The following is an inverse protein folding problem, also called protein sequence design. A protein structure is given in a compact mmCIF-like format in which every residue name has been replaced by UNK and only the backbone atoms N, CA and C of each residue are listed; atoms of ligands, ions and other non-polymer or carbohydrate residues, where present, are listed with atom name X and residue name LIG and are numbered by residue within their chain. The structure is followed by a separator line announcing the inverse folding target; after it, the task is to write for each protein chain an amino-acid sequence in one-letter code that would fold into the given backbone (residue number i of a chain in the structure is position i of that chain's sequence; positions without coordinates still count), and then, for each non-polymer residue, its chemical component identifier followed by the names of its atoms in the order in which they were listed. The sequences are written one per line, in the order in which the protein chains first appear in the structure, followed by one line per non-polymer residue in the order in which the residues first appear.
data_IF_297247451081
#
_entry.id   IF_297247451081
#
_cell.length_a   1.000
_cell.length_b   1.000
_cell.length_c   1.000
_cell.angle_alpha   90.00
_cell.angle_beta   90.00
_cell.angle_gamma   90.00
#
_symmetry.space_group_name_H-M   'P 1'
#
loop_
_entity.id
_entity.type
_entity.pdbx_description
1 polymer ?
2 non-polymer ?
3 non-polymer ?
4 water ?
#
# COMPACT_ATOMS: atom_id res chain seq x y z
N UNK A 2 -1.07 -21.90 31.81
CA UNK A 2 -2.13 -22.81 31.27
C UNK A 2 -1.83 -23.01 29.80
N UNK A 3 -2.13 -24.19 29.26
CA UNK A 3 -1.92 -24.43 27.83
C UNK A 3 -3.11 -23.87 27.04
N UNK A 4 -3.01 -22.61 26.61
CA UNK A 4 -4.12 -21.96 25.89
C UNK A 4 -3.91 -22.01 24.37
N UNK A 5 -3.00 -22.86 23.91
CA UNK A 5 -2.62 -22.84 22.49
C UNK A 5 -3.80 -23.06 21.54
N UNK A 6 -4.74 -23.93 21.86
CA UNK A 6 -5.86 -24.18 20.93
C UNK A 6 -6.66 -22.89 20.71
N UNK A 7 -7.06 -22.24 21.79
CA UNK A 7 -7.87 -21.04 21.69
C UNK A 7 -7.10 -19.87 21.10
N UNK A 8 -5.86 -19.70 21.50
CA UNK A 8 -5.00 -18.68 20.91
C UNK A 8 -4.92 -18.85 19.40
N UNK A 9 -4.61 -20.07 18.93
CA UNK A 9 -4.50 -20.33 17.51
C UNK A 9 -5.79 -20.05 16.78
N UNK A 10 -6.91 -20.47 17.36
CA UNK A 10 -8.24 -20.23 16.83
C UNK A 10 -8.56 -18.74 16.72
N UNK A 11 -8.26 -17.99 17.77
CA UNK A 11 -8.37 -16.54 17.74
C UNK A 11 -7.48 -15.91 16.67
N UNK A 12 -6.25 -16.34 16.56
CA UNK A 12 -5.38 -15.83 15.46
C UNK A 12 -6.07 -16.08 14.12
N UNK A 13 -6.48 -17.33 13.87
CA UNK A 13 -7.11 -17.71 12.62
C UNK A 13 -8.33 -16.83 12.31
N UNK A 14 -9.25 -16.68 13.26
CA UNK A 14 -10.49 -15.96 13.04
C UNK A 14 -10.21 -14.47 12.83
N UNK A 15 -9.42 -13.86 13.73
CA UNK A 15 -9.14 -12.42 13.60
C UNK A 15 -8.37 -12.10 12.32
N UNK A 16 -7.46 -12.98 11.93
CA UNK A 16 -6.77 -12.79 10.66
C UNK A 16 -7.76 -12.86 9.48
N UNK A 17 -8.66 -13.83 9.53
CA UNK A 17 -9.69 -13.95 8.51
C UNK A 17 -10.56 -12.66 8.46
N UNK A 18 -11.11 -12.28 9.61
CA UNK A 18 -12.02 -11.16 9.67
C UNK A 18 -11.34 -9.84 9.26
N UNK A 19 -10.09 -9.64 9.69
CA UNK A 19 -9.36 -8.43 9.32
C UNK A 19 -9.21 -8.35 7.80
N UNK A 20 -8.85 -9.49 7.20
CA UNK A 20 -8.64 -9.54 5.75
C UNK A 20 -9.96 -9.27 5.04
N UNK A 21 -11.02 -9.91 5.50
CA UNK A 21 -12.34 -9.71 4.90
C UNK A 21 -12.77 -8.23 4.97
N UNK A 22 -12.63 -7.61 6.13
CA UNK A 22 -13.05 -6.22 6.29
C UNK A 22 -12.12 -5.25 5.52
N UNK A 23 -10.82 -5.36 5.73
CA UNK A 23 -9.87 -4.33 5.26
C UNK A 23 -9.19 -4.54 3.89
N UNK A 24 -9.29 -5.76 3.33
CA UNK A 24 -8.59 -6.05 2.07
C UNK A 24 -9.61 -6.39 1.00
N UNK A 25 -10.39 -7.43 1.25
CA UNK A 25 -11.66 -7.55 0.57
C UNK A 25 -12.43 -6.48 1.32
N UNK A 26 -13.51 -5.98 0.76
CA UNK A 26 -14.36 -5.11 1.56
C UNK A 26 -15.63 -5.92 1.64
N UNK A 27 -15.54 -7.06 2.34
CA UNK A 27 -16.56 -8.07 2.31
C UNK A 27 -16.67 -8.84 3.64
N UNK A 28 -17.20 -8.18 4.69
CA UNK A 28 -17.28 -8.86 5.98
C UNK A 28 -18.19 -10.07 5.96
N UNK A 29 -17.81 -11.08 6.75
CA UNK A 29 -18.61 -12.29 7.00
C UNK A 29 -19.21 -12.23 8.41
N UNK A 30 -18.77 -11.25 9.18
CA UNK A 30 -19.05 -11.20 10.59
C UNK A 30 -19.25 -9.72 11.00
N UNK A 31 -20.19 -9.41 11.90
CA UNK A 31 -20.38 -8.01 12.30
C UNK A 31 -19.19 -7.52 13.13
N UNK A 32 -19.00 -6.19 13.24
CA UNK A 32 -17.88 -5.67 14.04
C UNK A 32 -17.92 -6.18 15.47
N UNK A 33 -19.12 -6.32 16.06
CA UNK A 33 -19.26 -6.78 17.44
C UNK A 33 -18.48 -8.09 17.68
N UNK A 34 -18.46 -8.95 16.66
CA UNK A 34 -17.74 -10.23 16.70
C UNK A 34 -16.24 -10.07 16.68
N UNK A 35 -15.74 -9.30 15.71
CA UNK A 35 -14.33 -8.93 15.68
C UNK A 35 -13.88 -8.32 16.98
N UNK A 36 -14.61 -7.32 17.45
CA UNK A 36 -14.24 -6.60 18.67
C UNK A 36 -14.19 -7.55 19.85
N UNK A 37 -15.18 -8.44 19.95
CA UNK A 37 -15.25 -9.42 21.02
C UNK A 37 -14.08 -10.39 21.06
N UNK A 38 -13.74 -10.95 19.91
CA UNK A 38 -12.62 -11.85 19.82
C UNK A 38 -11.30 -11.13 20.05
N UNK A 39 -11.16 -9.93 19.52
CA UNK A 39 -9.92 -9.17 19.73
C UNK A 39 -9.73 -8.89 21.22
N UNK A 40 -10.82 -8.52 21.89
CA UNK A 40 -10.77 -8.21 23.30
C UNK A 40 -10.35 -9.46 24.10
N UNK A 41 -10.83 -10.62 23.67
CA UNK A 41 -10.52 -11.86 24.35
C UNK A 41 -9.03 -12.17 24.20
N UNK A 42 -8.50 -11.98 23.00
CA UNK A 42 -7.09 -12.23 22.75
C UNK A 42 -6.22 -11.26 23.50
N UNK A 43 -6.65 -10.00 23.54
CA UNK A 43 -5.90 -9.00 24.30
C UNK A 43 -5.83 -9.42 25.77
N UNK A 44 -6.96 -9.88 26.35
CA UNK A 44 -6.96 -10.33 27.74
C UNK A 44 -6.08 -11.59 27.90
N UNK A 45 -6.15 -12.52 26.95
CA UNK A 45 -5.28 -13.68 27.03
C UNK A 45 -3.82 -13.25 27.08
N UNK A 46 -3.43 -12.35 26.19
CA UNK A 46 -2.06 -11.88 26.14
C UNK A 46 -1.63 -11.09 27.38
N UNK A 47 -2.54 -10.33 27.96
CA UNK A 47 -2.26 -9.63 29.22
C UNK A 47 -1.98 -10.59 30.36
N UNK A 48 -2.81 -11.65 30.44
CA UNK A 48 -2.76 -12.61 31.55
C UNK A 48 -1.82 -13.77 31.30
N UNK A 49 -1.52 -14.01 30.03
CA UNK A 49 -0.65 -15.09 29.61
C UNK A 49 0.24 -14.56 28.49
N UNK A 50 1.20 -13.69 28.84
CA UNK A 50 1.97 -13.03 27.81
C UNK A 50 2.93 -13.88 27.03
N UNK A 51 3.11 -15.14 27.41
CA UNK A 51 3.87 -16.07 26.61
C UNK A 51 3.21 -16.36 25.26
N UNK A 52 1.92 -16.04 25.13
CA UNK A 52 1.20 -16.23 23.84
C UNK A 52 1.33 -15.03 22.86
N UNK A 53 1.91 -13.94 23.31
CA UNK A 53 2.19 -12.84 22.41
C UNK A 53 3.09 -13.29 21.27
N UNK A 54 2.83 -12.75 20.09
CA UNK A 54 3.64 -13.04 18.92
C UNK A 54 3.82 -11.77 18.13
N UNK A 55 4.89 -11.78 17.31
CA UNK A 55 5.24 -10.64 16.49
C UNK A 55 4.12 -10.30 15.50
N UNK A 56 3.36 -11.30 15.04
CA UNK A 56 2.31 -11.11 14.04
C UNK A 56 0.91 -11.34 14.61
N UNK A 57 0.78 -11.15 15.90
CA UNK A 57 -0.49 -11.28 16.56
C UNK A 57 -1.48 -10.19 16.07
N UNK A 58 -2.74 -10.56 15.92
CA UNK A 58 -3.75 -9.53 15.63
C UNK A 58 -3.71 -8.33 16.57
N UNK A 59 -3.22 -8.50 17.78
CA UNK A 59 -3.22 -7.41 18.74
C UNK A 59 -2.23 -6.34 18.39
N UNK A 60 -1.33 -6.67 17.47
CA UNK A 60 -0.35 -5.72 16.98
C UNK A 60 -1.09 -4.50 16.40
N UNK A 61 -2.24 -4.74 15.76
CA UNK A 61 -2.96 -3.70 15.06
C UNK A 61 -3.45 -2.58 15.99
N UNK A 62 -3.58 -2.84 17.29
CA UNK A 62 -4.04 -1.79 18.20
C UNK A 62 -2.93 -0.80 18.60
N UNK A 63 -1.68 -1.10 18.23
CA UNK A 63 -0.53 -0.29 18.56
C UNK A 63 -0.04 -0.63 19.94
N UNK A 64 1.14 -0.13 20.27
CA UNK A 64 1.75 -0.48 21.53
C UNK A 64 2.43 0.68 22.21
N UNK A 65 3.34 0.33 23.12
CA UNK A 65 4.14 1.32 23.82
C UNK A 65 5.40 1.65 23.01
N UNK A 66 5.90 0.69 22.23
CA UNK A 66 7.05 0.92 21.37
C UNK A 66 6.81 2.09 20.40
N UNK A 67 7.73 3.05 20.39
CA UNK A 67 7.61 4.19 19.50
C UNK A 67 8.40 4.01 18.23
N UNK A 68 7.81 4.40 17.09
CA UNK A 68 8.55 4.53 15.82
C UNK A 68 9.79 5.39 16.05
N UNK A 69 10.94 4.92 15.56
CA UNK A 69 12.20 5.63 15.82
C UNK A 69 12.31 6.90 15.00
N UNK A 70 11.69 6.91 13.83
CA UNK A 70 11.89 7.98 12.84
C UNK A 70 13.35 8.11 12.40
N UNK A 71 14.17 7.09 12.66
CA UNK A 71 15.56 7.07 12.20
C UNK A 71 15.61 7.16 10.69
N UNK A 72 16.65 7.81 10.19
CA UNK A 72 16.96 7.83 8.77
C UNK A 72 17.50 6.48 8.37
N UNK A 73 16.85 5.83 7.41
CA UNK A 73 17.18 4.47 6.97
C UNK A 73 17.17 4.37 5.46
N UNK A 74 18.25 3.83 4.88
CA UNK A 74 18.28 3.62 3.44
C UNK A 74 17.39 2.45 3.08
N UNK A 75 16.53 2.64 2.09
CA UNK A 75 15.85 1.50 1.46
C UNK A 75 16.88 0.50 0.92
N UNK A 76 16.51 -0.77 0.94
CA UNK A 76 17.33 -1.79 0.29
C UNK A 76 17.61 -1.39 -1.15
N UNK A 77 16.58 -0.86 -1.81
CA UNK A 77 16.67 -0.44 -3.19
C UNK A 77 15.98 0.93 -3.31
N UNK A 78 16.64 1.93 -3.90
CA UNK A 78 15.99 3.25 -3.98
C UNK A 78 14.65 3.19 -4.70
N UNK A 79 13.72 4.02 -4.27
CA UNK A 79 12.41 4.03 -4.91
C UNK A 79 12.45 4.95 -6.11
N UNK A 80 11.83 4.52 -7.20
CA UNK A 80 11.92 5.23 -8.47
C UNK A 80 11.15 6.53 -8.47
N UNK A 81 11.67 7.48 -9.22
CA UNK A 81 10.99 8.75 -9.46
C UNK A 81 10.41 8.70 -10.90
N UNK A 82 9.10 8.91 -11.04
CA UNK A 82 8.45 8.91 -12.39
C UNK A 82 8.43 10.27 -13.03
N UNK A 83 8.65 10.30 -14.34
CA UNK A 83 8.35 11.46 -15.15
C UNK A 83 6.83 11.61 -15.24
N UNK A 84 6.40 12.83 -15.53
CA UNK A 84 4.99 13.15 -15.62
C UNK A 84 4.53 13.37 -17.04
N UNK A 85 3.25 13.10 -17.27
CA UNK A 85 2.54 13.48 -18.49
C UNK A 85 1.38 14.37 -18.09
N UNK A 86 1.02 15.33 -18.93
CA UNK A 86 -0.10 16.24 -18.64
C UNK A 86 -1.22 16.24 -19.67
N UNK A 87 -1.05 15.50 -20.77
CA UNK A 87 -2.07 15.43 -21.83
C UNK A 87 -1.82 14.24 -22.74
N UNK A 88 -2.70 14.07 -23.73
CA UNK A 88 -2.55 13.00 -24.72
C UNK A 88 -1.20 13.07 -25.46
N UNK A 89 -0.78 14.25 -25.91
CA UNK A 89 0.46 14.30 -26.69
C UNK A 89 1.65 13.75 -25.91
N UNK A 90 1.74 14.13 -24.62
CA UNK A 90 2.75 13.59 -23.72
C UNK A 90 2.76 12.08 -23.70
N UNK A 91 1.57 11.48 -23.66
CA UNK A 91 1.45 10.03 -23.65
C UNK A 91 1.80 9.42 -25.01
N UNK A 92 1.39 10.07 -26.10
CA UNK A 92 1.81 9.59 -27.45
C UNK A 92 3.32 9.65 -27.65
N UNK A 93 3.98 10.67 -27.08
CA UNK A 93 5.44 10.75 -27.12
C UNK A 93 6.11 9.64 -26.36
N UNK A 94 5.59 9.40 -25.14
CA UNK A 94 6.03 8.36 -24.27
C UNK A 94 5.93 7.03 -25.02
N UNK A 95 4.76 6.77 -25.57
CA UNK A 95 4.48 5.53 -26.28
C UNK A 95 5.40 5.35 -27.50
N UNK A 96 5.56 6.43 -28.26
CA UNK A 96 6.41 6.46 -29.46
C UNK A 96 7.86 6.16 -29.12
N UNK A 97 8.44 6.83 -28.11
CA UNK A 97 9.81 6.50 -27.67
C UNK A 97 9.99 5.01 -27.44
N UNK A 98 9.00 4.40 -26.81
CA UNK A 98 9.08 2.99 -26.46
C UNK A 98 9.01 2.15 -27.73
N UNK A 99 8.05 2.45 -28.59
CA UNK A 99 7.77 1.54 -29.71
C UNK A 99 8.82 1.62 -30.80
N UNK A 100 9.43 2.79 -30.96
CA UNK A 100 10.60 2.96 -31.81
C UNK A 100 11.82 2.16 -31.33
N UNK A 101 11.99 2.04 -30.03
CA UNK A 101 13.14 1.33 -29.46
C UNK A 101 12.92 -0.18 -29.35
N UNK A 102 11.76 -0.63 -28.84
CA UNK A 102 11.57 -2.06 -28.53
C UNK A 102 10.40 -2.79 -29.19
N UNK A 103 9.61 -2.11 -29.99
CA UNK A 103 8.50 -2.74 -30.70
C UNK A 103 7.23 -2.42 -29.96
N UNK A 104 6.15 -3.10 -30.30
CA UNK A 104 4.89 -2.79 -29.65
C UNK A 104 4.87 -3.52 -28.31
N UNK A 105 4.25 -2.88 -27.35
CA UNK A 105 4.33 -3.29 -25.98
C UNK A 105 2.90 -3.38 -25.49
N UNK A 106 2.70 -4.01 -24.35
CA UNK A 106 1.43 -3.98 -23.64
C UNK A 106 1.67 -2.98 -22.53
N UNK A 107 0.64 -2.33 -22.03
CA UNK A 107 0.81 -1.36 -20.97
C UNK A 107 -0.03 -1.79 -19.78
N UNK A 108 0.48 -1.52 -18.60
CA UNK A 108 -0.26 -1.71 -17.38
C UNK A 108 -0.71 -0.32 -16.97
N UNK A 109 -1.99 -0.16 -16.69
CA UNK A 109 -2.53 1.12 -16.24
C UNK A 109 -3.06 0.98 -14.85
N UNK A 110 -2.68 1.95 -14.02
CA UNK A 110 -3.07 1.97 -12.63
C UNK A 110 -3.36 3.37 -12.14
N UNK A 111 -4.16 3.41 -11.09
CA UNK A 111 -4.44 4.64 -10.38
C UNK A 111 -3.25 5.03 -9.52
N UNK A 112 -2.90 6.31 -9.57
CA UNK A 112 -1.86 6.85 -8.73
C UNK A 112 -2.51 7.39 -7.49
N UNK A 113 -2.33 6.68 -6.41
CA UNK A 113 -2.98 7.01 -5.15
C UNK A 113 -2.30 8.22 -4.51
N UNK A 114 -3.09 9.20 -4.10
CA UNK A 114 -2.57 10.42 -3.51
C UNK A 114 -2.22 10.18 -2.05
N UNK A 115 -1.20 9.38 -1.81
CA UNK A 115 -0.88 8.96 -0.45
C UNK A 115 0.50 9.35 -0.02
N UNK A 116 1.00 8.66 0.99
CA UNK A 116 2.40 8.74 1.41
C UNK A 116 3.06 7.52 0.86
N UNK A 117 4.01 7.72 -0.05
CA UNK A 117 4.80 6.61 -0.60
C UNK A 117 5.59 5.94 0.52
N UNK A 118 5.60 4.60 0.52
CA UNK A 118 6.29 3.83 1.57
C UNK A 118 6.98 2.60 1.03
N UNK A 119 8.00 2.12 1.73
CA UNK A 119 8.61 0.82 1.40
C UNK A 119 8.40 -0.07 2.59
N UNK A 120 8.06 -1.32 2.33
CA UNK A 120 7.76 -2.24 3.41
C UNK A 120 8.65 -3.44 3.26
N UNK A 121 9.56 -3.62 4.21
CA UNK A 121 10.53 -4.68 4.07
C UNK A 121 10.11 -5.89 4.85
N UNK A 122 10.20 -7.02 4.15
CA UNK A 122 9.83 -8.34 4.65
C UNK A 122 11.10 -9.19 4.70
N UNK A 123 11.32 -9.84 5.83
CA UNK A 123 12.43 -10.82 5.97
C UNK A 123 11.84 -12.13 6.43
N UNK A 124 12.17 -13.21 5.73
CA UNK A 124 11.53 -14.50 5.96
C UNK A 124 10.01 -14.40 6.01
N UNK A 125 9.44 -13.53 5.17
CA UNK A 125 8.00 -13.33 5.09
C UNK A 125 7.35 -12.48 6.19
N UNK A 126 8.14 -12.01 7.14
CA UNK A 126 7.64 -11.15 8.20
C UNK A 126 7.90 -9.67 7.93
N UNK A 127 6.86 -8.86 8.14
CA UNK A 127 7.00 -7.42 8.05
C UNK A 127 7.96 -6.95 9.14
N UNK A 128 9.10 -6.39 8.78
CA UNK A 128 10.09 -6.00 9.78
C UNK A 128 10.51 -4.51 9.73
N UNK A 129 10.21 -3.82 8.66
CA UNK A 129 10.57 -2.40 8.52
C UNK A 129 9.67 -1.69 7.52
N UNK A 130 9.14 -0.55 7.90
CA UNK A 130 8.31 0.27 7.01
C UNK A 130 8.88 1.66 7.06
N UNK A 131 9.27 2.16 5.89
CA UNK A 131 9.89 3.49 5.75
C UNK A 131 9.10 4.41 4.90
N UNK A 132 9.12 5.69 5.22
CA UNK A 132 8.64 6.69 4.28
C UNK A 132 9.61 6.72 3.10
N UNK A 133 9.15 7.21 1.97
CA UNK A 133 10.02 7.24 0.77
C UNK A 133 11.20 8.18 0.99
N UNK A 134 10.94 9.30 1.66
CA UNK A 134 11.95 10.28 1.93
C UNK A 134 12.38 10.88 0.61
N UNK A 135 13.70 10.82 0.35
CA UNK A 135 14.28 11.36 -0.86
C UNK A 135 14.42 10.30 -1.95
N UNK A 136 13.85 9.11 -1.72
CA UNK A 136 13.89 8.01 -2.69
C UNK A 136 14.97 6.99 -2.34
N UNK A 137 16.00 7.47 -1.64
CA UNK A 137 17.12 6.63 -1.18
C UNK A 137 17.05 6.36 0.30
N UNK A 138 16.80 7.43 1.05
CA UNK A 138 16.75 7.44 2.51
C UNK A 138 15.36 7.94 2.97
N UNK A 139 14.70 7.14 3.80
CA UNK A 139 13.42 7.49 4.39
C UNK A 139 13.49 7.45 5.90
N UNK A 140 12.35 7.62 6.53
CA UNK A 140 12.23 7.63 7.97
C UNK A 140 11.49 6.38 8.42
N UNK A 141 11.97 5.76 9.50
CA UNK A 141 11.43 4.50 10.03
C UNK A 141 10.17 4.76 10.85
N UNK A 142 9.03 4.38 10.26
CA UNK A 142 7.72 4.52 10.89
C UNK A 142 7.10 3.12 11.09
N UNK A 143 7.97 2.14 11.27
CA UNK A 143 7.53 0.75 11.28
C UNK A 143 6.40 0.53 12.25
N UNK A 144 6.58 1.00 13.48
CA UNK A 144 5.60 0.73 14.53
C UNK A 144 4.20 1.29 14.22
N UNK A 145 4.15 2.39 13.50
CA UNK A 145 2.89 3.00 13.12
C UNK A 145 2.24 2.24 11.95
N UNK A 146 3.06 1.91 10.97
CA UNK A 146 2.59 1.17 9.80
C UNK A 146 2.03 -0.20 10.16
N UNK A 147 2.55 -0.82 11.22
CA UNK A 147 2.01 -2.12 11.69
C UNK A 147 0.53 -2.09 12.10
N UNK A 148 0.01 -0.90 12.41
CA UNK A 148 -1.39 -0.76 12.78
C UNK A 148 -2.34 -0.76 11.58
N UNK A 149 -1.80 -0.77 10.38
CA UNK A 149 -2.63 -0.69 9.18
C UNK A 149 -2.95 -2.11 8.73
N UNK A 150 -4.23 -2.50 8.90
CA UNK A 150 -4.63 -3.88 8.64
C UNK A 150 -4.29 -4.35 7.25
N UNK A 151 -4.32 -3.44 6.26
CA UNK A 151 -4.01 -3.70 4.86
C UNK A 151 -2.54 -4.07 4.58
N UNK A 152 -1.68 -3.83 5.55
CA UNK A 152 -0.29 -4.31 5.50
C UNK A 152 -0.19 -5.66 6.21
N UNK A 153 0.15 -6.70 5.46
CA UNK A 153 0.22 -8.00 6.14
C UNK A 153 1.40 -8.01 7.08
N UNK A 154 1.23 -8.61 8.26
CA UNK A 154 2.34 -8.78 9.19
C UNK A 154 3.17 -9.97 8.78
N UNK A 155 2.55 -10.90 8.06
CA UNK A 155 3.26 -12.10 7.57
C UNK A 155 2.66 -12.48 6.21
N UNK A 156 3.55 -12.67 5.23
CA UNK A 156 3.19 -13.06 3.87
C UNK A 156 2.98 -14.54 3.76
N UNK A 157 2.36 -14.93 2.67
CA UNK A 157 2.04 -16.35 2.41
C UNK A 157 3.27 -17.22 2.16
N UNK A 158 4.35 -16.60 1.68
CA UNK A 158 5.62 -17.31 1.45
C UNK A 158 6.72 -16.50 2.13
N UNK A 159 7.71 -17.19 2.74
CA UNK A 159 8.75 -16.54 3.52
C UNK A 159 9.85 -15.74 2.73
N UNK A 160 9.44 -14.80 1.89
CA UNK A 160 10.40 -14.09 1.04
C UNK A 160 11.11 -12.97 1.79
N UNK A 161 12.23 -12.55 1.20
CA UNK A 161 12.96 -11.38 1.65
C UNK A 161 12.75 -10.42 0.52
N UNK A 162 11.86 -9.47 0.71
CA UNK A 162 11.50 -8.48 -0.33
C UNK A 162 11.20 -7.16 0.33
N UNK A 163 11.36 -6.10 -0.46
CA UNK A 163 10.94 -4.77 -0.08
C UNK A 163 9.86 -4.34 -1.06
N UNK A 164 8.61 -4.32 -0.61
CA UNK A 164 7.53 -3.88 -1.46
C UNK A 164 7.39 -2.38 -1.38
N UNK A 165 6.72 -1.80 -2.39
CA UNK A 165 6.46 -0.36 -2.43
C UNK A 165 4.97 -0.11 -2.58
N UNK A 166 4.47 0.86 -1.84
CA UNK A 166 3.07 1.11 -1.77
C UNK A 166 2.81 2.55 -1.40
N UNK A 167 1.53 2.93 -1.48
CA UNK A 167 1.03 4.20 -1.00
C UNK A 167 0.13 3.96 0.17
N UNK A 168 0.48 4.56 1.31
CA UNK A 168 -0.39 4.61 2.49
C UNK A 168 -1.33 5.81 2.41
N UNK A 169 -2.60 5.62 2.79
CA UNK A 169 -3.59 6.67 2.61
C UNK A 169 -4.71 6.57 3.63
N UNK A 170 -5.53 7.62 3.69
CA UNK A 170 -6.72 7.62 4.50
C UNK A 170 -7.89 7.65 3.57
N UNK A 171 -8.78 6.65 3.66
CA UNK A 171 -9.98 6.74 2.83
C UNK A 171 -10.74 8.05 3.03
N UNK A 172 -11.30 8.58 1.97
CA UNK A 172 -11.93 9.92 2.02
C UNK A 172 -12.96 10.09 3.13
N UNK A 173 -13.83 9.10 3.27
CA UNK A 173 -14.95 9.19 4.19
C UNK A 173 -14.43 9.25 5.63
N UNK A 174 -13.34 8.53 5.92
CA UNK A 174 -12.69 8.62 7.24
C UNK A 174 -12.02 9.96 7.47
N UNK A 175 -11.33 10.46 6.44
CA UNK A 175 -10.87 11.84 6.49
C UNK A 175 -12.02 12.81 6.83
N UNK A 176 -13.11 12.72 6.08
CA UNK A 176 -14.22 13.69 6.28
C UNK A 176 -14.80 13.57 7.68
N UNK A 177 -15.02 12.35 8.14
CA UNK A 177 -15.60 12.17 9.47
C UNK A 177 -14.58 12.56 10.57
N UNK A 178 -13.29 12.36 10.31
CA UNK A 178 -12.25 12.88 11.19
C UNK A 178 -12.43 14.39 11.33
N UNK A 179 -12.51 15.10 10.21
CA UNK A 179 -12.69 16.58 10.22
C UNK A 179 -13.98 17.05 10.91
N UNK A 180 -15.03 16.24 10.80
CA UNK A 180 -16.26 16.51 11.57
C UNK A 180 -15.90 16.51 13.07
N UNK A 181 -15.16 15.49 13.51
CA UNK A 181 -14.75 15.37 14.93
C UNK A 181 -13.87 16.55 15.38
N UNK A 182 -12.98 16.99 14.50
CA UNK A 182 -12.14 18.13 14.80
C UNK A 182 -12.96 19.41 14.83
N UNK A 183 -13.93 19.51 13.92
CA UNK A 183 -14.80 20.70 13.91
C UNK A 183 -15.54 20.80 15.25
N UNK A 184 -16.08 19.68 15.73
CA UNK A 184 -16.82 19.65 17.00
C UNK A 184 -15.98 20.07 18.20
N UNK A 185 -14.67 19.82 18.14
CA UNK A 185 -13.77 20.17 19.22
C UNK A 185 -12.87 21.38 18.87
N UNK A 186 -13.40 22.26 18.02
CA UNK A 186 -12.68 23.44 17.55
C UNK A 186 -11.19 23.23 17.32
N UNK A 187 -10.87 22.16 16.61
CA UNK A 187 -9.50 21.93 16.17
C UNK A 187 -9.38 22.33 14.71
N UNK A 188 -8.16 22.66 14.31
CA UNK A 188 -7.82 22.93 12.92
C UNK A 188 -8.10 21.65 12.12
N UNK A 189 -8.84 21.77 11.03
CA UNK A 189 -9.15 20.61 10.18
C UNK A 189 -7.94 20.27 9.36
N UNK A 190 -7.79 18.99 9.04
CA UNK A 190 -6.82 18.57 8.03
C UNK A 190 -7.24 19.12 6.65
N UNK A 191 -6.23 19.50 5.88
CA UNK A 191 -6.45 20.13 4.59
C UNK A 191 -7.02 19.13 3.59
N UNK A 192 -6.62 17.87 3.71
CA UNK A 192 -7.05 16.81 2.80
C UNK A 192 -6.63 15.44 3.36
N UNK A 193 -7.15 14.34 2.75
CA UNK A 193 -6.79 12.99 3.17
C UNK A 193 -5.30 12.70 3.30
N UNK A 194 -4.51 13.16 2.34
CA UNK A 194 -3.07 12.93 2.38
C UNK A 194 -2.41 13.57 3.58
N UNK A 195 -2.78 14.80 3.89
CA UNK A 195 -2.22 15.47 5.05
C UNK A 195 -2.67 14.78 6.34
N UNK A 196 -3.88 14.21 6.34
CA UNK A 196 -4.39 13.51 7.51
C UNK A 196 -3.63 12.20 7.75
N UNK A 197 -3.39 11.46 6.67
CA UNK A 197 -2.57 10.25 6.70
C UNK A 197 -1.16 10.56 7.20
N UNK A 198 -0.58 11.66 6.71
CA UNK A 198 0.75 12.08 7.13
C UNK A 198 0.79 12.41 8.62
N UNK A 199 -0.15 13.24 9.07
CA UNK A 199 -0.27 13.54 10.48
C UNK A 199 -0.44 12.28 11.33
N UNK A 200 -1.20 11.31 10.82
CA UNK A 200 -1.45 10.07 11.54
C UNK A 200 -0.20 9.17 11.62
N UNK A 201 0.57 9.09 10.55
CA UNK A 201 1.82 8.30 10.53
C UNK A 201 2.99 8.96 11.23
N UNK A 202 2.99 10.30 11.24
CA UNK A 202 3.97 11.07 12.03
C UNK A 202 3.76 11.10 13.56
N UNK A 203 2.71 10.50 14.09
CA UNK A 203 2.54 10.46 15.56
C UNK A 203 3.72 9.68 16.14
N UNK A 204 4.08 9.98 17.37
CA UNK A 204 5.00 9.10 18.10
C UNK A 204 4.26 7.90 18.65
N UNK A 205 2.94 8.02 18.75
CA UNK A 205 2.08 7.05 19.41
C UNK A 205 1.35 6.17 18.39
N UNK A 206 1.78 4.93 18.28
CA UNK A 206 1.19 3.98 17.32
C UNK A 206 -0.25 3.72 17.69
N UNK A 207 -0.61 3.91 18.96
CA UNK A 207 -2.03 3.76 19.35
C UNK A 207 -2.93 4.82 18.71
N UNK A 208 -2.41 6.03 18.44
CA UNK A 208 -3.22 7.03 17.70
C UNK A 208 -3.34 6.65 16.25
N UNK A 209 -2.22 6.23 15.65
CA UNK A 209 -2.22 5.75 14.30
C UNK A 209 -3.26 4.62 14.12
N UNK A 210 -3.32 3.74 15.11
CA UNK A 210 -4.26 2.61 15.11
C UNK A 210 -5.73 3.03 14.92
N UNK A 211 -6.12 4.11 15.57
CA UNK A 211 -7.53 4.52 15.52
C UNK A 211 -7.88 5.39 14.29
N UNK A 212 -6.86 5.82 13.56
CA UNK A 212 -7.07 6.53 12.36
C UNK A 212 -7.39 5.44 11.35
N UNK A 213 -8.13 5.76 10.29
CA UNK A 213 -8.47 4.66 9.37
C UNK A 213 -7.52 4.81 8.21
N UNK A 214 -6.48 3.98 8.20
CA UNK A 214 -5.54 4.04 7.11
C UNK A 214 -5.55 2.70 6.38
N UNK A 215 -5.07 2.75 5.15
CA UNK A 215 -4.89 1.57 4.34
C UNK A 215 -3.68 1.75 3.43
N UNK A 216 -3.45 0.79 2.56
CA UNK A 216 -2.38 0.88 1.64
C UNK A 216 -2.79 0.21 0.33
N UNK A 217 -2.09 0.58 -0.72
CA UNK A 217 -2.10 -0.19 -1.95
C UNK A 217 -0.66 -0.40 -2.33
N UNK A 218 -0.33 -1.64 -2.64
CA UNK A 218 1.03 -2.00 -2.99
C UNK A 218 1.07 -2.07 -4.49
N UNK A 219 2.12 -1.52 -5.09
CA UNK A 219 2.23 -1.45 -6.54
C UNK A 219 3.47 -2.11 -7.14
N UNK A 220 4.49 -2.38 -6.33
CA UNK A 220 5.68 -3.07 -6.83
C UNK A 220 6.54 -3.67 -5.73
N UNK A 221 7.68 -4.21 -6.16
CA UNK A 221 8.66 -4.81 -5.26
C UNK A 221 10.05 -4.46 -5.75
N UNK A 222 11.02 -4.39 -4.84
CA UNK A 222 12.39 -4.09 -5.21
C UNK A 222 13.10 -5.15 -6.05
N UNK A 223 12.68 -6.41 -5.94
CA UNK A 223 13.46 -7.54 -6.44
C UNK A 223 12.43 -8.56 -6.90
N UNK A 224 12.54 -9.00 -8.14
CA UNK A 224 11.64 -10.01 -8.70
C UNK A 224 12.19 -11.43 -8.66
N UNK A 225 13.35 -11.64 -8.04
CA UNK A 225 14.00 -12.95 -8.05
C UNK A 225 13.08 -14.10 -7.64
N UNK A 226 12.28 -13.93 -6.60
CA UNK A 226 11.44 -15.03 -6.11
C UNK A 226 10.00 -14.94 -6.58
N UNK A 227 9.75 -14.08 -7.57
CA UNK A 227 8.46 -13.98 -8.21
C UNK A 227 8.50 -14.76 -9.50
N UNK A 228 7.40 -15.44 -9.78
CA UNK A 228 7.23 -16.09 -11.08
C UNK A 228 6.67 -15.15 -12.17
N UNK A 229 6.23 -13.95 -11.75
CA UNK A 229 5.69 -12.95 -12.66
C UNK A 229 6.64 -12.65 -13.83
N UNK A 230 6.09 -12.60 -15.04
CA UNK A 230 6.84 -12.14 -16.20
C UNK A 230 6.44 -10.70 -16.58
N UNK A 231 5.52 -10.13 -15.82
CA UNK A 231 4.98 -8.83 -16.16
C UNK A 231 4.50 -8.14 -14.92
N UNK A 232 4.29 -6.83 -15.04
CA UNK A 232 3.79 -6.05 -13.93
C UNK A 232 2.39 -6.55 -13.48
N UNK A 233 1.52 -6.89 -14.43
CA UNK A 233 0.16 -7.35 -14.10
C UNK A 233 0.21 -8.67 -13.37
N UNK A 234 1.12 -9.55 -13.80
CA UNK A 234 1.33 -10.83 -13.12
C UNK A 234 1.89 -10.59 -11.76
N UNK A 235 2.79 -9.62 -11.64
CA UNK A 235 3.44 -9.31 -10.37
C UNK A 235 2.42 -8.84 -9.33
N UNK A 236 1.46 -8.02 -9.75
CA UNK A 236 0.45 -7.57 -8.81
C UNK A 236 -0.48 -8.71 -8.38
N UNK A 237 -0.87 -9.57 -9.32
CA UNK A 237 -1.61 -10.76 -8.99
C UNK A 237 -0.83 -11.62 -8.03
N UNK A 238 0.47 -11.73 -8.25
CA UNK A 238 1.30 -12.48 -7.35
C UNK A 238 1.37 -11.87 -5.94
N UNK A 239 1.47 -10.54 -5.84
CA UNK A 239 1.39 -9.86 -4.57
C UNK A 239 0.08 -10.16 -3.87
N UNK A 240 -1.01 -10.23 -4.63
CA UNK A 240 -2.30 -10.61 -4.05
C UNK A 240 -2.19 -11.97 -3.42
N UNK A 241 -1.65 -12.94 -4.16
CA UNK A 241 -1.58 -14.30 -3.67
C UNK A 241 -0.61 -14.44 -2.46
N UNK A 242 0.40 -13.57 -2.40
CA UNK A 242 1.33 -13.47 -1.26
C UNK A 242 0.75 -12.80 -0.01
N UNK A 243 -0.40 -12.17 -0.15
CA UNK A 243 -1.15 -11.64 1.01
C UNK A 243 -1.21 -10.11 1.04
N UNK A 244 -0.71 -9.45 0.00
CA UNK A 244 -0.72 -7.98 -0.01
C UNK A 244 -2.03 -7.36 -0.50
N UNK A 245 -2.18 -6.07 -0.26
CA UNK A 245 -3.35 -5.31 -0.70
C UNK A 245 -2.97 -4.52 -1.93
N UNK A 246 -3.62 -4.83 -3.05
CA UNK A 246 -3.32 -4.15 -4.31
C UNK A 246 -4.60 -3.47 -4.81
N UNK A 247 -4.44 -2.57 -5.78
CA UNK A 247 -5.58 -1.85 -6.35
C UNK A 247 -6.21 -2.64 -7.51
N UNK A 248 -7.49 -2.97 -7.36
CA UNK A 248 -8.20 -3.80 -8.35
C UNK A 248 -8.60 -3.05 -9.62
N UNK A 249 -8.44 -1.73 -9.63
CA UNK A 249 -8.83 -0.93 -10.77
C UNK A 249 -7.75 -0.85 -11.84
N UNK A 250 -6.65 -1.58 -11.64
CA UNK A 250 -5.62 -1.73 -12.68
C UNK A 250 -6.14 -2.42 -13.93
N UNK A 251 -5.53 -2.13 -15.07
CA UNK A 251 -5.88 -2.80 -16.31
C UNK A 251 -4.68 -2.96 -17.23
N UNK A 252 -4.59 -4.10 -17.90
CA UNK A 252 -3.64 -4.27 -18.98
C UNK A 252 -4.34 -3.83 -20.26
N UNK A 253 -3.66 -2.98 -21.01
CA UNK A 253 -4.15 -2.52 -22.30
C UNK A 253 -3.10 -2.83 -23.36
N UNK A 254 -3.53 -2.97 -24.61
CA UNK A 254 -2.64 -3.41 -25.68
C UNK A 254 -1.84 -2.29 -26.28
N UNK A 255 -2.37 -1.07 -26.21
CA UNK A 255 -1.77 0.06 -26.89
C UNK A 255 -2.13 1.37 -26.23
N UNK A 256 -1.59 2.43 -26.79
CA UNK A 256 -1.72 3.77 -26.23
C UNK A 256 -3.17 4.26 -26.33
N UNK A 257 -3.93 3.76 -27.32
CA UNK A 257 -5.39 4.05 -27.36
C UNK A 257 -6.10 3.55 -26.10
N UNK A 258 -5.75 2.34 -25.67
CA UNK A 258 -6.25 1.77 -24.42
C UNK A 258 -5.84 2.58 -23.19
N UNK A 259 -4.63 3.11 -23.22
CA UNK A 259 -4.17 3.97 -22.16
C UNK A 259 -5.05 5.22 -22.05
N UNK A 260 -5.25 5.87 -23.17
CA UNK A 260 -6.09 7.08 -23.24
C UNK A 260 -7.51 6.78 -22.81
N UNK A 261 -8.03 5.63 -23.22
CA UNK A 261 -9.35 5.17 -22.83
C UNK A 261 -9.43 5.03 -21.31
N UNK A 262 -8.42 4.41 -20.71
CA UNK A 262 -8.35 4.25 -19.28
C UNK A 262 -8.34 5.61 -18.55
N UNK A 263 -7.55 6.55 -19.04
CA UNK A 263 -7.48 7.87 -18.43
C UNK A 263 -8.82 8.62 -18.59
N UNK A 264 -9.41 8.50 -19.77
CA UNK A 264 -10.73 9.06 -20.03
C UNK A 264 -11.79 8.48 -19.09
N UNK A 265 -11.70 7.19 -18.83
CA UNK A 265 -12.61 6.53 -17.91
C UNK A 265 -12.41 7.07 -16.50
N UNK A 266 -11.17 7.05 -16.02
CA UNK A 266 -10.89 7.41 -14.62
C UNK A 266 -10.99 8.88 -14.30
N UNK A 267 -10.86 9.71 -15.32
CA UNK A 267 -11.11 11.14 -15.14
C UNK A 267 -12.55 11.35 -14.65
N UNK A 268 -13.49 10.61 -15.24
CA UNK A 268 -14.91 10.73 -14.89
C UNK A 268 -15.34 9.97 -13.66
N UNK A 269 -14.69 8.85 -13.40
CA UNK A 269 -15.04 7.97 -12.31
C UNK A 269 -14.23 8.24 -11.05
N UNK A 270 -13.18 9.07 -11.13
CA UNK A 270 -12.32 9.26 -9.93
C UNK A 270 -13.11 9.86 -8.76
N UNK A 271 -14.10 10.67 -9.11
CA UNK A 271 -15.01 11.30 -8.17
C UNK A 271 -15.67 10.27 -7.22
N UNK A 272 -15.96 9.10 -7.76
CA UNK A 272 -16.68 8.02 -7.06
C UNK A 272 -15.79 7.05 -6.24
N UNK A 273 -14.49 7.17 -6.39
CA UNK A 273 -13.58 6.32 -5.65
C UNK A 273 -13.60 6.70 -4.17
N UNK A 274 -13.41 5.71 -3.28
CA UNK A 274 -13.34 5.98 -1.84
C UNK A 274 -11.99 6.54 -1.32
N UNK A 275 -11.08 6.90 -2.23
CA UNK A 275 -9.78 7.52 -1.87
C UNK A 275 -9.41 8.51 -2.96
N UNK A 276 -8.56 9.50 -2.65
CA UNK A 276 -8.07 10.47 -3.64
C UNK A 276 -6.93 9.87 -4.50
N UNK A 277 -6.93 10.21 -5.79
CA UNK A 277 -5.83 9.87 -6.68
C UNK A 277 -5.36 11.19 -7.25
N UNK A 278 -4.09 11.26 -7.60
CA UNK A 278 -3.55 12.45 -8.28
C UNK A 278 -3.14 12.19 -9.73
N UNK A 279 -3.23 10.94 -10.15
CA UNK A 279 -2.97 10.63 -11.54
C UNK A 279 -3.19 9.18 -11.89
N UNK A 280 -2.57 8.81 -12.99
CA UNK A 280 -2.62 7.47 -13.51
C UNK A 280 -1.19 7.06 -13.89
N UNK A 281 -0.73 5.90 -13.41
CA UNK A 281 0.62 5.45 -13.75
C UNK A 281 0.50 4.42 -14.86
N UNK A 282 1.34 4.58 -15.88
CA UNK A 282 1.38 3.71 -17.03
C UNK A 282 2.75 3.07 -17.11
N UNK A 283 2.80 1.74 -17.22
CA UNK A 283 4.07 1.02 -17.28
C UNK A 283 4.06 0.06 -18.43
N UNK A 284 5.18 -0.05 -19.11
CA UNK A 284 5.40 -1.18 -19.97
C UNK A 284 5.20 -2.41 -19.10
N UNK A 285 4.36 -3.31 -19.56
CA UNK A 285 3.93 -4.43 -18.71
C UNK A 285 5.02 -5.48 -18.53
N UNK A 286 5.61 -5.90 -19.65
CA UNK A 286 6.58 -6.99 -19.63
C UNK A 286 7.84 -6.55 -18.88
N UNK A 287 8.23 -7.35 -17.89
CA UNK A 287 9.39 -7.02 -17.08
C UNK A 287 10.69 -6.99 -17.86
N UNK A 288 10.87 -7.95 -18.80
CA UNK A 288 12.04 -7.95 -19.65
C UNK A 288 12.11 -6.70 -20.53
N UNK A 289 10.97 -6.24 -21.03
CA UNK A 289 10.91 -5.02 -21.82
C UNK A 289 11.25 -3.76 -21.01
N UNK A 290 10.84 -3.73 -19.74
CA UNK A 290 11.16 -2.61 -18.85
C UNK A 290 12.67 -2.53 -18.76
N UNK A 291 13.29 -3.67 -18.43
CA UNK A 291 14.74 -3.82 -18.35
C UNK A 291 15.40 -3.31 -19.63
N UNK A 292 14.86 -3.71 -20.77
CA UNK A 292 15.33 -3.24 -22.07
C UNK A 292 15.32 -1.71 -22.23
N UNK A 293 14.26 -1.07 -21.78
CA UNK A 293 14.10 0.38 -21.94
C UNK A 293 15.05 1.16 -21.06
N UNK A 294 15.41 0.58 -19.92
CA UNK A 294 16.32 1.23 -19.02
C UNK A 294 15.76 2.51 -18.41
N UNK A 295 16.68 3.31 -17.89
CA UNK A 295 16.37 4.49 -17.13
C UNK A 295 17.07 5.65 -17.77
N UNK A 296 16.49 6.83 -17.62
CA UNK A 296 17.26 8.05 -17.76
C UNK A 296 18.10 8.20 -16.51
N UNK A 297 18.80 9.32 -16.45
CA UNK A 297 19.51 9.74 -15.28
C UNK A 297 18.59 9.84 -14.08
N UNK A 298 17.32 10.15 -14.31
CA UNK A 298 16.38 10.36 -13.21
C UNK A 298 15.27 9.30 -13.06
N UNK A 299 14.83 8.75 -14.20
CA UNK A 299 13.52 8.08 -14.29
C UNK A 299 13.46 6.90 -15.23
N UNK A 300 12.56 5.96 -14.95
CA UNK A 300 12.39 4.88 -15.91
C UNK A 300 11.90 5.42 -17.23
N UNK A 301 12.42 4.87 -18.33
CA UNK A 301 11.92 5.23 -19.65
C UNK A 301 10.64 4.43 -19.93
N UNK A 302 10.34 3.46 -19.06
CA UNK A 302 9.27 2.50 -19.30
C UNK A 302 8.00 2.77 -18.47
N UNK A 303 7.98 3.92 -17.79
CA UNK A 303 6.85 4.29 -16.94
C UNK A 303 6.66 5.78 -16.97
N UNK A 304 5.41 6.21 -16.80
CA UNK A 304 5.11 7.64 -16.81
C UNK A 304 3.91 7.87 -15.88
N UNK A 305 3.87 9.05 -15.26
CA UNK A 305 2.75 9.40 -14.40
C UNK A 305 1.91 10.47 -15.11
N UNK A 306 0.74 10.10 -15.60
CA UNK A 306 -0.20 11.08 -16.07
C UNK A 306 -0.77 11.81 -14.85
N UNK A 307 -0.73 13.14 -14.86
CA UNK A 307 -1.27 13.93 -13.75
C UNK A 307 -2.57 14.65 -14.14
N UNK A 308 -3.64 14.43 -13.35
CA UNK A 308 -4.91 15.09 -13.53
C UNK A 308 -4.75 16.58 -13.33
N UNK A 309 -5.55 17.36 -14.07
CA UNK A 309 -5.47 18.79 -14.02
C UNK A 309 -5.76 19.29 -12.60
#
# INVERSE_FOLDING_TARGET
MADLSSRVNELHDLLNQYSYEYYVEDNPSVPDSEYDKLLHELIKIEEEHPEYKTVDSPTVRVGGEAQASFNKVNHDTPMLSLGNAFNEDDLRKFDQRIREQIGNVEYMCELKIDGLAVSLKYVDGYFVQGLTRGDGTTGEDITENLKTIHAIPLKMKEPLNVEVRGEAYMPRRSFLRLNEEKEKNDEQLFANPRNAAAGSLRQLDSKLTAKRKLSVFIYSVNDFTDFNARSQSEALDELDKLGFTTNKNRARVNNIDGVLEYIEKWTSQRESLPYDIDGIVIKVNDLDQQDEMGFTQKSPRWAIAYKFPAEEHHHHHH
#
